data_IF_302962919563
#
_entry.id   IF_302962919563
#
_cell.length_a   1.000
_cell.length_b   1.000
_cell.length_c   1.000
_cell.angle_alpha   90.00
_cell.angle_beta   90.00
_cell.angle_gamma   90.00
#
_symmetry.space_group_name_H-M   'P 1'
#
loop_
_entity.id
_entity.type
_entity.pdbx_description
1 polymer ?
#
# COMPACT_ATOMS: atom_id res chain seq x y z
N UNK A 1 13.35 -3.91 -6.23
CA UNK A 1 13.10 -2.84 -5.80
C UNK A 1 12.58 -2.08 -4.62
N UNK A 2 12.72 -1.31 -3.83
CA UNK A 2 12.06 -1.25 -2.31
C UNK A 2 11.55 0.07 -2.51
N UNK A 3 10.49 0.45 -2.09
CA UNK A 3 9.80 1.60 -1.47
C UNK A 3 10.12 1.91 -0.20
N UNK A 4 9.98 3.14 0.72
CA UNK A 4 10.12 3.37 2.22
C UNK A 4 9.08 4.07 2.37
N UNK A 5 7.81 3.50 2.67
CA UNK A 5 6.93 4.53 2.91
C UNK A 5 7.41 5.95 3.82
N UNK A 6 7.80 5.95 4.62
CA UNK A 6 8.63 7.10 5.86
C UNK A 6 9.61 7.57 4.89
N UNK A 7 10.62 7.20 3.70
CA UNK A 7 11.05 7.94 3.33
C UNK A 7 11.00 8.68 1.63
N UNK A 8 9.93 7.61 1.53
CA UNK A 8 9.36 7.97 0.28
C UNK A 8 8.03 8.76 0.26
N UNK A 9 7.55 8.91 1.13
CA UNK A 9 6.03 9.31 1.22
C UNK A 9 5.89 10.25 2.46
N UNK A 10 5.37 9.35 3.44
CA UNK A 10 5.19 10.51 4.82
C UNK A 10 5.63 9.27 5.89
N UNK A 11 5.96 10.37 7.09
CA UNK A 11 5.92 9.34 8.18
C UNK A 11 4.61 9.41 9.31
N UNK A 12 3.53 10.67 8.57
CA UNK A 12 2.16 10.44 9.13
C UNK A 12 1.24 9.65 7.90
N UNK A 13 1.45 8.79 7.69
CA UNK A 13 0.05 8.62 6.56
C UNK A 13 -0.69 7.97 7.52
N UNK A 14 -2.05 8.95 6.83
CA UNK A 14 -3.68 9.04 8.17
C UNK A 14 -4.49 8.98 7.17
N UNK A 15 -5.03 9.13 5.82
CA UNK A 15 -6.14 9.88 5.65
C UNK A 15 -6.18 8.56 4.37
N UNK A 16 -8.12 7.84 4.09
CA UNK A 16 -8.15 7.55 3.40
C UNK A 16 -7.98 8.05 1.63
N UNK A 17 -8.83 9.20 2.02
CA UNK A 17 -8.93 9.95 0.61
C UNK A 17 -8.23 11.28 0.30
N UNK A 18 -7.60 11.72 -0.89
CA UNK A 18 -7.54 13.03 -1.31
C UNK A 18 -7.81 14.01 -0.40
N UNK A 19 -9.33 14.02 -0.78
CA UNK A 19 -10.19 15.06 -0.29
C UNK A 19 -10.41 15.27 1.17
N UNK A 20 -10.13 14.09 2.44
CA UNK A 20 -9.83 14.30 3.77
C UNK A 20 -8.65 14.63 4.20
N UNK A 21 -7.26 14.97 3.59
CA UNK A 21 -5.63 15.51 3.84
C UNK A 21 -5.56 15.24 2.93
N UNK A 22 -3.74 15.29 3.39
CA UNK A 22 -2.72 15.20 2.94
C UNK A 22 -2.36 13.76 3.04
N UNK A 23 -1.29 13.11 2.17
CA UNK A 23 -0.51 11.95 2.97
C UNK A 23 -1.61 10.73 3.23
N UNK A 24 -2.92 10.61 2.17
CA UNK A 24 -3.58 9.89 1.92
C UNK A 24 -3.34 8.34 1.16
N UNK A 25 -4.07 7.58 1.55
CA UNK A 25 -4.11 6.13 0.57
C UNK A 25 -4.31 6.24 -0.41
N UNK A 26 -5.07 6.89 -0.81
CA UNK A 26 -5.20 7.52 -2.18
C UNK A 26 -4.40 8.19 -2.93
N UNK A 27 -3.73 8.76 -2.34
CA UNK A 27 -2.70 9.46 -2.79
C UNK A 27 -1.03 8.39 -3.02
N UNK A 28 -1.19 7.86 -1.95
CA UNK A 28 -0.14 6.75 -1.92
C UNK A 28 -0.19 6.22 -3.37
N UNK A 29 -0.88 5.27 -3.45
CA UNK A 29 -1.66 4.50 -4.23
C UNK A 29 -1.64 4.89 -5.44
N UNK A 30 -1.80 6.39 -6.26
CA UNK A 30 -2.26 7.05 -7.27
C UNK A 30 -0.36 7.36 -7.52
N UNK A 31 -0.19 7.78 -6.63
CA UNK A 31 1.17 8.82 -6.77
C UNK A 31 2.45 7.71 -7.03
N UNK A 32 2.46 6.35 -6.11
CA UNK A 32 4.02 5.99 -6.23
C UNK A 32 3.45 4.51 -6.69
N UNK A 33 2.52 3.55 -6.49
CA UNK A 33 2.19 2.24 -6.48
C UNK A 33 1.24 2.10 -8.47
N UNK A 34 0.28 3.13 -8.18
CA UNK A 34 0.26 2.82 -10.06
C UNK A 34 0.71 3.06 -10.66
N UNK A 35 1.62 4.06 -10.99
CA UNK A 35 2.55 3.98 -11.82
C UNK A 35 3.76 2.98 -12.38
N UNK A 36 4.03 2.52 -11.08
CA UNK A 36 5.06 0.85 -10.91
C UNK A 36 4.06 0.19 -12.00
N UNK A 37 2.76 -0.04 -11.16
CA UNK A 37 1.86 -1.26 -12.08
C UNK A 37 1.63 -1.15 -13.50
N UNK A 38 1.82 -0.13 -14.13
CA UNK A 38 1.48 0.67 -15.20
C UNK A 38 3.02 0.65 -16.21
N UNK A 39 3.94 0.84 -16.06
CA UNK A 39 5.36 0.55 -16.66
C UNK A 39 5.91 -1.08 -16.50
N UNK A 40 5.08 -1.28 -17.55
CA UNK A 40 5.90 -3.02 -18.33
C UNK A 40 7.26 -3.18 -17.53
N UNK A 41 7.89 -2.24 -17.22
CA UNK A 41 9.69 -1.92 -17.42
C UNK A 41 9.49 -2.36 -15.76
N UNK A 42 8.99 -2.16 -15.10
CA UNK A 42 9.22 -2.08 -13.44
C UNK A 42 9.50 -3.86 -13.08
N UNK A 43 10.47 -3.73 -12.38
CA UNK A 43 11.21 -5.20 -11.64
C UNK A 43 10.29 -5.91 -10.17
N UNK A 44 9.77 -6.64 -10.79
CA UNK A 44 9.08 -7.17 -9.51
C UNK A 44 9.99 -8.45 -8.63
N UNK A 45 9.44 -8.37 -7.64
CA UNK A 45 8.98 -7.96 -6.33
C UNK A 45 9.05 -6.96 -5.90
N UNK A 46 8.09 -6.06 -5.82
CA UNK A 46 8.24 -4.31 -5.29
C UNK A 46 8.33 -4.88 -3.25
N UNK A 47 9.10 -4.35 -3.25
CA UNK A 47 9.73 -3.96 -1.97
C UNK A 47 8.80 -3.50 -1.04
N UNK A 48 7.69 -3.26 -0.28
CA UNK A 48 7.36 -2.12 0.67
C UNK A 48 7.82 -1.79 1.82
N UNK A 49 8.92 -1.20 2.50
CA UNK A 49 8.99 -1.06 3.87
C UNK A 49 8.52 -0.19 4.68
N UNK A 50 7.71 -1.02 5.76
CA UNK A 50 6.46 0.05 6.27
C UNK A 50 7.12 0.37 7.62
N UNK A 51 8.48 -0.07 8.25
CA UNK A 51 9.25 0.85 8.67
C UNK A 51 9.38 2.20 9.32
N UNK A 52 9.25 2.71 10.40
CA UNK A 52 10.00 4.36 10.50
C UNK A 52 8.80 5.05 10.27
N UNK A 53 7.37 4.58 9.85
CA UNK A 53 6.02 5.75 10.33
C UNK A 53 5.26 5.52 11.44
N UNK A 54 4.86 6.85 11.87
CA UNK A 54 4.30 7.04 13.63
C UNK A 54 3.61 5.85 14.10
N UNK A 55 2.58 5.32 12.89
CA UNK A 55 1.53 4.64 12.80
C UNK A 55 0.55 4.71 11.37
N UNK A 56 -0.15 3.49 11.56
CA UNK A 56 -0.95 3.21 10.33
C UNK A 56 -2.38 3.11 10.64
N UNK A 57 -2.53 4.53 10.17
CA UNK A 57 -4.47 3.97 9.92
C UNK A 57 -5.17 2.61 9.42
N UNK A 58 -5.94 2.01 9.52
CA UNK A 58 -6.65 0.91 8.69
C UNK A 58 -6.97 1.21 7.74
N UNK A 59 -7.76 2.52 7.32
CA UNK A 59 -8.08 2.75 6.00
C UNK A 59 -6.96 3.55 5.12
N UNK A 60 -5.86 3.94 5.56
CA UNK A 60 -4.62 4.43 4.51
C UNK A 60 -4.42 2.44 4.35
N UNK A 61 -4.11 1.86 5.00
CA UNK A 61 -3.68 0.73 4.66
C UNK A 61 -5.00 -0.06 3.18
N UNK A 62 -5.76 0.17 3.99
CA UNK A 62 -7.21 -0.27 2.97
C UNK A 62 -7.48 0.12 1.60
N UNK A 63 -7.12 1.59 1.80
CA UNK A 63 -7.06 2.06 0.28
C UNK A 63 -6.32 2.29 -0.65
N UNK A 64 -4.86 2.14 -0.28
CA UNK A 64 -3.69 1.70 -0.87
C UNK A 64 -3.25 0.23 -1.09
N UNK A 65 -3.49 -0.42 -0.57
CA UNK A 65 -3.44 -1.92 -1.23
C UNK A 65 -4.54 -2.85 -1.61
N UNK A 66 -5.74 -2.44 -0.63
CA UNK A 66 -7.17 -3.31 -1.30
C UNK A 66 -7.49 -2.21 -2.46
N UNK A 67 -7.07 -0.67 -2.77
CA UNK A 67 -7.85 -0.09 -3.52
C UNK A 67 -7.02 -0.83 -4.93
N UNK A 68 -5.46 -0.92 -4.55
CA UNK A 68 -4.42 -1.18 -6.03
C UNK A 68 -4.95 -2.49 -6.98
N UNK A 69 -5.49 -3.78 -5.41
CA UNK A 69 -6.35 -4.77 -5.68
C UNK A 69 -7.38 -5.07 -6.45
N UNK A 70 -8.34 -4.15 -5.95
CA UNK A 70 -9.48 -3.81 -6.72
C UNK A 70 -9.52 -3.00 -8.22
N UNK A 71 -8.43 -2.71 -8.06
CA UNK A 71 -7.45 -1.68 -9.69
C UNK A 71 -6.87 -2.94 -11.11
N UNK A 72 -5.99 -3.76 -10.19
CA UNK A 72 -5.07 -4.41 -11.26
C UNK A 72 -5.51 -5.83 -10.63
N UNK A 73 -6.20 -6.45 -9.49
CA UNK A 73 -6.65 -7.90 -9.61
C UNK A 73 -5.75 -8.34 -8.12
N UNK A 74 -6.10 -9.04 -7.27
CA UNK A 74 -5.70 -9.45 -6.02
C UNK A 74 -4.77 -10.46 -6.40
N UNK A 75 -4.54 -11.34 -7.19
CA UNK A 75 -3.68 -12.29 -7.40
C UNK A 75 -2.72 -11.51 -7.63
N UNK A 76 -2.62 -10.63 -8.23
CA UNK A 76 -1.32 -9.75 -9.32
C UNK A 76 -0.62 -9.16 -8.43
N UNK A 77 -1.54 -8.29 -7.67
CA UNK A 77 -0.97 -7.63 -6.41
C UNK A 77 -0.29 -7.91 -5.29
N UNK A 78 -0.70 -9.51 -5.08
CA UNK A 78 -0.42 -10.00 -3.71
C UNK A 78 1.10 -10.72 -4.01
N UNK A 79 0.96 -11.10 -5.34
CA UNK A 79 2.20 -12.15 -5.94
C UNK A 79 3.61 -10.78 -6.38
N UNK A 80 3.26 -9.68 -6.61
CA UNK A 80 4.28 -8.63 -7.08
C UNK A 80 4.27 -7.29 -5.73
N UNK A 81 4.07 -7.93 -4.78
CA UNK A 81 4.68 -7.31 -3.87
C UNK A 81 5.06 -7.61 -2.64
N UNK A 82 6.14 -7.21 -1.89
CA UNK A 82 6.62 -8.01 -0.58
C UNK A 82 6.76 -6.89 0.49
N UNK A 83 6.61 -6.78 1.60
CA UNK A 83 6.63 -6.54 2.74
C UNK A 83 8.10 -6.56 3.58
N UNK A 84 8.20 -5.43 4.22
CA UNK A 84 8.88 -5.14 5.63
C UNK A 84 8.41 -4.75 6.32
N UNK A 85 8.28 -5.23 7.90
CA UNK A 85 7.76 -4.54 9.30
C UNK A 85 8.09 -5.14 10.04
N UNK A 86 9.55 -4.52 10.45
CA UNK A 86 10.36 -5.01 11.90
C UNK A 86 9.51 -4.15 13.10
N UNK A 87 9.12 -3.34 13.00
CA UNK A 87 8.27 -2.20 14.04
C UNK A 87 7.31 -3.12 14.37
N UNK A 88 6.20 -3.31 13.34
CA UNK A 88 5.20 -4.20 13.54
C UNK A 88 4.65 -5.42 12.49
N UNK A 89 5.10 -6.49 13.07
CA UNK A 89 5.08 -7.33 11.82
C UNK A 89 3.58 -7.60 11.53
N UNK A 90 2.79 -8.07 12.61
CA UNK A 90 1.34 -8.29 12.29
C UNK A 90 1.21 -7.19 11.17
N UNK A 91 1.39 -5.94 10.61
CA UNK A 91 0.82 -4.87 9.72
C UNK A 91 1.07 -5.87 8.55
N UNK A 92 2.38 -6.69 8.26
CA UNK A 92 2.42 -7.54 6.86
C UNK A 92 0.95 -8.87 6.71
N UNK A 93 0.77 -9.12 7.65
CA UNK A 93 -0.90 -10.16 7.73
C UNK A 93 -1.93 -9.25 7.24
N UNK A 94 -2.13 -8.15 8.06
CA UNK A 94 -3.47 -7.09 7.79
C UNK A 94 -3.60 -6.75 6.39
N UNK A 95 -2.32 -6.35 5.83
CA UNK A 95 -2.50 -5.97 4.45
C UNK A 95 -2.24 -7.11 3.96
N UNK A 96 -2.21 -8.02 4.06
CA UNK A 96 -2.52 -9.48 3.25
C UNK A 96 -3.71 -9.69 2.86
N UNK A 97 -4.74 -9.39 4.03
CA UNK A 97 -6.03 -9.55 4.32
C UNK A 97 -6.72 -8.34 3.65
N UNK A 98 -6.52 -7.34 3.33
CA UNK A 98 -6.90 -5.97 2.59
C UNK A 98 -6.68 -6.49 1.47
N UNK A 99 -5.78 -7.21 0.81
CA UNK A 99 -6.06 -7.05 -1.00
C UNK A 99 -6.57 -8.46 -1.21
N UNK A 100 -6.52 -9.49 -0.43
CA UNK A 100 -7.29 -11.20 -0.20
C UNK A 100 -8.84 -10.42 -0.73
N UNK A 101 -9.40 -9.58 0.30
CA UNK A 101 -10.76 -9.10 0.53
C UNK A 101 -10.79 -7.30 -0.22
N UNK A 102 -10.54 -7.71 -0.89
CA UNK A 102 -10.34 -6.43 -1.39
C UNK A 102 -12.05 -5.87 -2.33
N UNK A 103 -12.75 -6.80 -3.13
CA UNK A 103 -14.28 -6.83 -3.56
C UNK A 103 -14.84 -7.57 -2.94
N UNK A 104 -15.01 -7.58 -1.36
CA UNK A 104 -16.28 -7.48 -0.44
C UNK A 104 -16.44 -6.40 0.07
N UNK A 105 -17.46 -6.42 0.24
CA UNK A 105 -18.41 -5.17 0.42
C UNK A 105 -18.69 -5.45 2.17
N UNK A 106 -18.31 -3.81 2.17
CA UNK A 106 -18.11 -3.63 3.57
C UNK A 106 -19.30 -3.25 4.32
#
# INVERSE_FOLDING_TARGET
MEISIAKDFSITPGFRYITEGPDSGEEFRQKILEPLFQNKDTQYPITINLDGVIGYATSFLEEAFGGLARKYGKTIVNDRLEFISNDEPLLIEEIRDYIRHCDEKK
#
